data_IF_394309429404
#
_entry.id   IF_394309429404
#
_cell.length_a   1.000
_cell.length_b   1.000
_cell.length_c   1.000
_cell.angle_alpha   90.00
_cell.angle_beta   90.00
_cell.angle_gamma   90.00
#
_symmetry.space_group_name_H-M   'P 1'
#
loop_
_entity.id
_entity.type
_entity.pdbx_description
1 polymer ?
#
# COMPACT_ATOMS: atom_id res chain seq x y z
N UNK A 1 -15.83 28.20 -18.95
CA UNK A 1 -14.91 26.75 -19.21
C UNK A 1 -14.42 26.35 -17.89
N UNK A 2 -15.13 26.26 -16.67
CA UNK A 2 -14.53 25.58 -15.35
C UNK A 2 -14.80 23.81 -15.30
N UNK A 3 -14.52 23.11 -16.38
CA UNK A 3 -14.61 21.59 -16.70
C UNK A 3 -13.45 20.99 -15.85
N UNK A 4 -12.70 21.57 -14.53
CA UNK A 4 -11.36 20.25 -14.36
C UNK A 4 -11.01 21.16 -12.76
N UNK A 5 -11.64 21.56 -11.81
CA UNK A 5 -11.26 21.98 -10.70
C UNK A 5 -11.08 20.39 -9.89
N UNK A 6 -10.20 20.68 -8.82
CA UNK A 6 -9.40 19.66 -8.00
C UNK A 6 -10.96 19.57 -7.07
N UNK A 7 -12.03 18.68 -6.91
CA UNK A 7 -12.17 18.39 -5.92
C UNK A 7 -12.00 17.75 -4.94
N UNK A 8 -11.00 17.63 -4.39
CA UNK A 8 -9.95 16.98 -3.29
C UNK A 8 -9.34 17.96 -2.84
N UNK A 9 -9.05 18.56 -1.66
CA UNK A 9 -7.87 18.61 -1.23
C UNK A 9 -6.32 18.44 -0.87
N UNK A 10 -5.34 19.04 -1.02
CA UNK A 10 -4.12 18.45 -0.38
C UNK A 10 -4.29 17.62 0.92
N UNK A 11 -5.38 18.09 1.95
CA UNK A 11 -5.22 17.69 3.25
C UNK A 11 -6.01 16.25 3.25
N UNK A 12 -7.18 16.12 2.12
CA UNK A 12 -7.74 14.83 1.93
C UNK A 12 -6.92 13.93 1.24
N UNK A 13 -6.33 14.30 0.42
CA UNK A 13 -4.73 13.31 -0.18
C UNK A 13 -4.15 12.72 0.84
N UNK A 14 -3.37 13.72 1.75
CA UNK A 14 -2.57 13.16 2.76
C UNK A 14 -2.94 12.51 3.61
N UNK A 15 -4.26 12.58 4.10
CA UNK A 15 -5.08 12.01 4.91
C UNK A 15 -5.24 10.13 4.69
N UNK A 16 -5.68 10.35 3.75
CA UNK A 16 -5.74 9.32 2.58
C UNK A 16 -4.35 8.31 2.41
N UNK A 17 -3.24 8.96 1.89
CA UNK A 17 -2.30 8.23 1.84
C UNK A 17 -1.78 7.59 3.35
N UNK A 18 -1.84 8.89 4.22
CA UNK A 18 -1.60 7.91 5.88
C UNK A 18 -2.38 6.51 5.90
N UNK A 19 -3.42 6.72 5.17
CA UNK A 19 -4.26 5.34 5.72
C UNK A 19 -4.10 4.24 5.19
N UNK A 20 -3.45 4.54 3.53
CA UNK A 20 -2.80 3.54 2.86
C UNK A 20 -1.52 3.06 3.46
N UNK A 21 -0.63 4.10 3.99
CA UNK A 21 0.64 3.40 4.72
C UNK A 21 -0.06 2.57 5.77
N UNK A 22 -1.03 3.03 6.68
CA UNK A 22 -1.44 2.31 7.75
C UNK A 22 -1.95 0.73 7.28
N UNK A 23 -2.59 0.61 5.95
CA UNK A 23 -2.77 -0.64 5.85
C UNK A 23 -1.70 -1.29 5.07
N UNK A 24 -0.38 -0.70 4.64
CA UNK A 24 0.51 -1.31 3.90
C UNK A 24 1.37 -2.25 5.25
N UNK A 25 1.31 -1.09 6.30
CA UNK A 25 2.15 -1.98 7.44
C UNK A 25 1.60 -3.43 7.88
N UNK A 26 0.45 -3.09 7.87
CA UNK A 26 -0.70 -4.37 8.07
C UNK A 26 -0.39 -5.46 7.11
N UNK A 27 -0.50 -5.28 6.25
CA UNK A 27 0.15 -6.03 4.87
C UNK A 27 1.51 -6.93 4.90
N UNK A 28 1.93 -5.68 5.27
CA UNK A 28 3.50 -6.10 5.82
C UNK A 28 3.67 -7.32 7.01
N UNK A 29 3.10 -6.83 8.36
CA UNK A 29 3.14 -7.42 9.09
C UNK A 29 2.69 -9.16 8.87
N UNK A 30 1.89 -9.54 7.94
CA UNK A 30 0.91 -10.42 7.25
C UNK A 30 2.23 -11.09 6.59
N UNK A 31 2.71 -10.82 5.62
CA UNK A 31 3.51 -10.70 4.89
C UNK A 31 4.89 -11.39 6.01
N UNK A 32 4.94 -11.15 6.28
CA UNK A 32 6.44 -11.28 7.62
C UNK A 32 6.07 -12.34 8.86
N UNK A 33 4.71 -12.38 9.21
CA UNK A 33 4.67 -13.78 9.94
C UNK A 33 4.10 -14.85 8.95
N UNK A 34 3.80 -14.58 7.77
CA UNK A 34 3.70 -15.60 7.34
C UNK A 34 4.97 -16.85 6.51
N UNK A 35 6.17 -15.58 6.67
CA UNK A 35 7.40 -15.59 6.25
C UNK A 35 8.18 -16.66 7.19
N UNK A 36 7.60 -16.28 8.53
CA UNK A 36 8.04 -17.11 9.95
C UNK A 36 7.42 -18.20 10.33
N UNK A 37 6.05 -18.38 9.95
CA UNK A 37 5.35 -19.28 9.77
C UNK A 37 5.32 -20.33 8.69
N UNK A 38 6.34 -20.68 8.42
CA UNK A 38 6.47 -21.65 7.40
C UNK A 38 5.97 -22.81 8.27
N UNK A 39 5.00 -23.67 8.01
CA UNK A 39 4.71 -25.48 8.74
C UNK A 39 5.71 -25.69 9.25
N UNK A 40 6.18 -26.09 10.25
CA UNK A 40 7.36 -27.55 9.81
C UNK A 40 6.69 -28.34 9.84
N UNK A 41 7.88 -29.77 9.30
CA UNK A 41 6.85 -30.98 8.57
C UNK A 41 6.66 -31.64 9.37
N UNK A 42 7.17 -31.51 10.82
CA UNK A 42 6.51 -32.14 12.30
C UNK A 42 4.69 -31.90 12.12
N UNK A 43 4.50 -30.41 12.06
CA UNK A 43 2.78 -29.90 12.37
C UNK A 43 2.05 -31.16 11.86
N UNK A 44 2.36 -31.45 10.52
CA UNK A 44 1.47 -32.57 9.92
C UNK A 44 1.40 -33.79 10.37
N UNK A 45 2.24 -34.23 11.43
CA UNK A 45 2.34 -35.54 11.54
C UNK A 45 2.75 -36.37 10.69
N UNK A 46 3.30 -37.60 10.61
CA UNK A 46 3.24 -38.53 10.15
C UNK A 46 2.31 -39.27 8.77
N UNK A 47 1.77 -39.37 9.21
CA UNK A 47 0.79 -39.58 8.39
C UNK A 47 0.08 -38.25 7.15
N UNK A 48 -0.07 -37.15 7.56
CA UNK A 48 -0.35 -36.22 6.68
C UNK A 48 0.66 -35.45 5.61
N UNK A 49 1.71 -35.71 5.60
CA UNK A 49 2.59 -35.48 4.88
C UNK A 49 2.54 -35.54 3.28
N UNK A 50 1.90 -37.08 2.87
CA UNK A 50 1.47 -36.31 1.59
C UNK A 50 0.85 -35.42 1.05
N UNK A 51 -0.05 -34.86 1.90
CA UNK A 51 -1.04 -33.75 1.81
C UNK A 51 -0.54 -32.49 1.37
N UNK A 52 0.96 -31.85 2.00
CA UNK A 52 1.71 -31.22 2.07
C UNK A 52 2.13 -31.05 0.88
N UNK A 53 2.44 -31.92 0.22
CA UNK A 53 2.90 -31.63 -1.63
C UNK A 53 1.59 -30.99 -2.43
N UNK A 54 0.49 -30.94 -2.02
CA UNK A 54 -1.07 -30.57 -2.44
C UNK A 54 -0.42 -29.01 -1.98
N UNK A 55 -0.57 -28.91 -1.14
CA UNK A 55 -1.03 -27.42 -0.28
C UNK A 55 0.50 -26.95 -0.30
N UNK A 56 1.83 -27.05 -0.38
CA UNK A 56 3.25 -25.95 -0.75
C UNK A 56 2.89 -24.98 -1.91
N UNK A 57 2.24 -25.05 -3.33
CA UNK A 57 1.45 -24.11 -4.20
C UNK A 57 0.49 -23.39 -3.39
N UNK A 58 -0.16 -24.12 -2.76
CA UNK A 58 -1.00 -22.89 -2.52
C UNK A 58 -0.79 -21.74 -1.17
N UNK A 59 0.36 -22.49 -0.31
CA UNK A 59 0.98 -21.75 0.15
C UNK A 59 1.43 -20.59 -0.54
N UNK A 60 2.46 -20.58 -1.47
CA UNK A 60 2.98 -19.89 -2.53
C UNK A 60 2.17 -19.03 -3.01
N UNK A 61 0.89 -18.74 -3.65
CA UNK A 61 -0.14 -18.83 -4.09
C UNK A 61 -0.20 -16.96 -3.17
N UNK A 62 -0.78 -17.72 -2.12
CA UNK A 62 -1.15 -16.95 -0.60
C UNK A 62 0.25 -15.55 -0.95
N UNK A 63 1.17 -16.04 -0.16
CA UNK A 63 2.52 -15.42 -0.12
C UNK A 63 2.83 -14.80 -1.34
N UNK A 64 2.91 -14.79 -2.23
CA UNK A 64 2.63 -14.09 -3.57
C UNK A 64 1.72 -12.96 -3.87
N UNK A 65 0.46 -13.27 -3.36
CA UNK A 65 -1.04 -12.38 -3.12
C UNK A 65 -0.15 -11.14 -2.15
N UNK A 66 0.01 -12.08 -1.02
CA UNK A 66 0.02 -10.74 0.00
C UNK A 66 1.02 -10.01 -0.06
N UNK A 67 2.25 -10.00 -0.86
CA UNK A 67 3.25 -9.35 -0.96
C UNK A 67 2.57 -7.99 -2.00
N UNK A 68 2.36 -8.91 -3.30
CA UNK A 68 1.61 -8.16 -4.50
C UNK A 68 0.62 -7.23 -3.94
N UNK A 69 0.10 -7.46 -2.80
CA UNK A 69 -1.38 -6.55 -1.88
C UNK A 69 -0.19 -5.44 -1.60
N UNK A 70 0.81 -5.75 -0.48
CA UNK A 70 1.37 -4.94 -0.18
C UNK A 70 2.35 -3.83 -1.05
N UNK A 71 3.06 -4.24 -1.72
CA UNK A 71 3.51 -3.73 -2.81
C UNK A 71 2.65 -2.70 -3.71
N UNK A 72 1.59 -2.93 -4.05
CA UNK A 72 0.19 -2.32 -4.40
C UNK A 72 -0.30 -1.11 -3.45
N UNK A 73 -0.28 -1.39 -2.29
CA UNK A 73 -0.48 -0.55 -1.34
C UNK A 73 0.51 0.77 -1.05
N UNK A 74 1.35 -0.40 -1.08
CA UNK A 74 2.91 0.87 -0.81
C UNK A 74 3.30 2.15 -2.08
N UNK A 75 2.80 1.31 -3.50
CA UNK A 75 2.75 1.93 -4.54
C UNK A 75 2.04 3.12 -4.74
N UNK A 76 0.48 2.72 -4.17
CA UNK A 76 -0.55 3.75 -4.45
C UNK A 76 -0.43 4.97 -3.34
N UNK A 77 0.21 4.37 -2.38
CA UNK A 77 0.17 5.38 -1.33
C UNK A 77 1.21 6.57 -1.48
N UNK A 78 2.44 6.00 -2.25
CA UNK A 78 3.34 7.26 -2.65
C UNK A 78 2.69 8.17 -3.30
N UNK A 79 2.07 7.40 -4.46
CA UNK A 79 1.10 8.43 -5.55
C UNK A 79 0.33 9.39 -4.98
N UNK A 80 -0.36 9.22 -4.18
CA UNK A 80 -1.40 9.67 -3.77
C UNK A 80 -0.68 10.94 -2.83
N UNK A 81 0.60 10.81 -1.91
CA UNK A 81 1.12 11.38 -1.26
C UNK A 81 1.89 12.59 -2.11
N UNK A 82 2.24 11.78 -3.63
CA UNK A 82 3.09 13.13 -4.72
C UNK A 82 2.16 13.87 -5.23
N UNK A 83 0.66 13.36 -5.51
CA UNK A 83 -0.17 13.98 -5.75
C UNK A 83 -0.83 15.32 -5.03
N UNK A 84 -0.56 15.00 -3.11
CA UNK A 84 -0.91 15.92 -2.34
C UNK A 84 -0.13 16.80 -2.61
N UNK A 85 1.50 16.65 -2.24
CA UNK A 85 2.50 17.83 -2.67
C UNK A 85 2.77 18.42 -3.90
N UNK A 86 1.85 17.55 -5.26
CA UNK A 86 1.79 18.69 -6.63
C UNK A 86 0.43 20.08 -5.81
N UNK A 87 0.09 19.72 -5.47
CA UNK A 87 -1.39 20.81 -5.23
C UNK A 87 -0.87 21.54 -4.26
N UNK A 88 0.15 21.29 -3.32
CA UNK A 88 0.60 22.30 -2.34
C UNK A 88 1.16 23.70 -2.89
N UNK A 89 2.18 22.79 -4.02
CA UNK A 89 3.48 23.76 -4.63
C UNK A 89 3.05 24.32 -5.70
N UNK A 90 1.84 23.87 -6.74
CA UNK A 90 0.58 24.86 -6.97
C UNK A 90 -0.01 25.53 -6.61
N UNK A 91 -0.29 25.75 -5.39
CA UNK A 91 -0.99 26.66 -4.84
C UNK A 91 0.18 27.52 -3.77
N UNK A 92 1.41 27.40 -3.77
CA UNK A 92 2.21 28.04 -3.24
C UNK A 92 3.04 28.65 -4.36
N UNK A 93 2.50 28.16 -5.22
CA UNK A 93 2.83 29.34 -6.63
C UNK A 93 2.61 30.22 -6.52
N UNK A 94 0.98 29.89 -6.71
CA UNK A 94 -0.16 31.34 -6.72
C UNK A 94 -0.11 32.14 -5.71
N UNK A 95 -0.19 31.74 -4.59
CA UNK A 95 0.50 32.58 -3.71
C UNK A 95 1.31 33.65 -3.79
N UNK A 96 2.79 32.65 -4.05
CA UNK A 96 3.68 33.78 -4.49
C UNK A 96 3.57 35.11 -5.57
N UNK A 97 2.86 34.16 -6.55
CA UNK A 97 2.77 34.77 -7.48
C UNK A 97 1.85 36.38 -7.28
N UNK A 98 0.93 36.27 -6.41
CA UNK A 98 -0.15 36.63 -5.48
C UNK A 98 0.59 38.23 -5.46
N UNK A 99 1.24 37.69 -4.27
CA UNK A 99 2.49 38.60 -3.46
C UNK A 99 3.08 39.50 -4.00
N UNK A 100 4.01 38.95 -5.03
CA UNK A 100 4.71 39.51 -5.99
C UNK A 100 4.26 40.72 -7.08
N UNK A 101 3.19 40.30 -6.89
CA UNK A 101 2.28 41.48 -8.22
C UNK A 101 1.47 42.49 -7.42
N UNK A 102 1.60 42.68 -6.35
CA UNK A 102 1.13 43.66 -5.40
C UNK A 102 2.09 44.80 -4.69
#
# INVERSE_FOLDING_TARGET
MTAGGFNVTSDVLEAHAKALEGLHGRLQGAVDAANTVSMPTDAYGIICQPFRMLLDPVEQWGMDALKGAAEAMDVTAKKVTATAKHYQEVEDQIIRTLKGGA
#
